data_IF_662786576049
#
_entry.id   IF_662786576049
#
_cell.length_a   1.000
_cell.length_b   1.000
_cell.length_c   1.000
_cell.angle_alpha   90.00
_cell.angle_beta   90.00
_cell.angle_gamma   90.00
#
_symmetry.space_group_name_H-M   'P 1'
#
loop_
_entity.id
_entity.type
_entity.pdbx_description
1 polymer ?
#
# COMPACT_ATOMS: atom_id res chain seq x y z
N UNK A 1 -4.21 -14.99 22.24
CA UNK A 1 -5.68 -13.87 22.78
C UNK A 1 -4.90 -12.88 23.03
N UNK A 2 -4.90 -12.07 22.71
CA UNK A 2 -4.02 -10.52 23.25
C UNK A 2 -3.70 -10.53 24.83
N UNK A 3 -3.00 -10.35 25.26
CA UNK A 3 -2.37 -9.87 26.78
C UNK A 3 -3.02 -8.98 26.74
N UNK A 4 -3.60 -8.68 28.02
CA UNK A 4 -4.02 -7.16 29.06
C UNK A 4 -2.80 -6.95 29.96
N UNK A 5 -2.99 -6.02 30.20
CA UNK A 5 -2.36 -5.42 31.64
C UNK A 5 -3.08 -5.56 32.83
N UNK A 6 -4.43 -5.41 32.50
CA UNK A 6 -5.44 -6.43 33.18
C UNK A 6 -5.46 -7.21 33.97
N UNK A 7 -5.20 -8.65 33.12
CA UNK A 7 -5.14 -9.97 33.54
C UNK A 7 -4.16 -10.01 34.62
N UNK A 8 -5.09 -10.72 35.67
CA UNK A 8 -5.16 -11.15 36.99
C UNK A 8 -3.21 -12.26 36.96
N UNK A 9 -3.41 -13.01 35.60
CA UNK A 9 -2.71 -14.30 35.85
C UNK A 9 -0.86 -13.38 35.74
N UNK A 10 -1.07 -12.41 35.10
CA UNK A 10 0.37 -11.66 34.58
C UNK A 10 0.97 -10.96 36.10
N UNK A 11 2.16 -11.46 36.11
CA UNK A 11 2.33 -10.27 37.14
C UNK A 11 2.92 -9.04 36.98
N UNK A 12 2.41 -7.86 38.22
CA UNK A 12 2.39 -6.59 37.57
C UNK A 12 3.11 -5.82 38.66
N UNK A 13 4.16 -4.86 37.44
CA UNK A 13 4.53 -4.08 38.86
C UNK A 13 4.37 -2.22 38.58
N UNK A 14 5.49 -1.58 39.27
CA UNK A 14 5.43 -0.34 38.93
C UNK A 14 5.40 0.29 37.44
N UNK A 15 4.47 0.36 36.34
CA UNK A 15 4.54 0.44 35.24
C UNK A 15 5.17 -0.56 34.01
N UNK A 16 4.98 -2.06 34.65
CA UNK A 16 5.59 -2.88 33.55
C UNK A 16 4.41 -4.37 33.99
N UNK A 17 4.01 -5.04 33.05
CA UNK A 17 3.50 -6.40 33.50
C UNK A 17 4.59 -7.70 32.64
N UNK A 18 4.68 -8.72 33.22
CA UNK A 18 5.16 -9.83 32.87
C UNK A 18 4.45 -10.67 32.41
N UNK A 19 4.64 -10.96 30.76
CA UNK A 19 3.98 -11.59 30.19
C UNK A 19 4.59 -12.97 29.12
N UNK A 20 4.25 -14.50 29.32
CA UNK A 20 5.03 -15.19 29.12
C UNK A 20 5.20 -14.86 27.42
N UNK A 21 6.57 -16.00 26.71
CA UNK A 21 6.30 -15.74 25.42
C UNK A 21 5.24 -16.04 24.54
N UNK A 22 4.48 -17.25 25.12
CA UNK A 22 2.96 -17.81 24.17
C UNK A 22 1.77 -16.80 23.98
N UNK A 23 2.00 -15.72 24.65
CA UNK A 23 1.12 -15.05 24.68
C UNK A 23 1.64 -13.48 23.59
N UNK A 24 2.78 -13.34 23.20
CA UNK A 24 3.50 -12.41 22.85
C UNK A 24 3.50 -12.98 20.75
N UNK A 25 2.52 -12.55 20.21
CA UNK A 25 2.44 -12.95 18.45
C UNK A 25 3.94 -12.82 17.98
N UNK A 26 4.60 -13.56 17.33
CA UNK A 26 5.91 -13.50 16.50
C UNK A 26 7.16 -13.63 17.61
N UNK A 27 7.53 -13.38 18.88
CA UNK A 27 8.42 -12.60 19.20
C UNK A 27 8.55 -14.48 20.25
N UNK A 28 9.88 -14.41 20.63
CA UNK A 28 10.68 -15.52 21.57
C UNK A 28 11.74 -14.65 22.06
N UNK A 29 11.77 -15.41 23.02
CA UNK A 29 13.06 -14.94 24.18
C UNK A 29 13.46 -16.24 24.85
N UNK A 30 15.45 -15.93 24.69
CA UNK A 30 16.38 -17.24 25.42
C UNK A 30 15.93 -17.01 26.71
N UNK A 31 15.16 -16.31 27.45
CA UNK A 31 15.36 -16.11 29.18
C UNK A 31 14.68 -17.48 29.49
N UNK A 32 15.34 -18.25 30.27
CA UNK A 32 14.94 -19.59 30.96
C UNK A 32 13.87 -19.51 31.33
N UNK A 33 12.99 -18.50 31.57
CA UNK A 33 11.63 -18.67 31.89
C UNK A 33 10.26 -18.16 31.14
N UNK A 34 10.77 -17.74 29.88
CA UNK A 34 10.04 -17.71 28.55
C UNK A 34 9.32 -15.93 28.77
N UNK A 35 9.80 -15.52 30.02
CA UNK A 35 9.10 -14.44 30.07
C UNK A 35 9.66 -12.92 29.77
N UNK A 36 8.83 -11.94 29.37
CA UNK A 36 9.19 -10.94 28.76
C UNK A 36 8.62 -9.87 29.75
N UNK A 37 9.05 -8.48 30.08
CA UNK A 37 8.61 -7.46 30.92
C UNK A 37 8.35 -6.93 30.56
N UNK A 38 6.87 -6.03 29.88
CA UNK A 38 6.61 -5.38 28.77
C UNK A 38 5.68 -4.06 29.81
N UNK A 39 6.71 -2.82 29.34
CA UNK A 39 6.31 -1.44 30.14
C UNK A 39 5.24 -1.02 29.35
N UNK A 40 3.88 -0.22 30.14
CA UNK A 40 2.82 -0.02 29.22
C UNK A 40 2.64 1.06 29.77
N UNK A 41 2.00 2.21 28.72
CA UNK A 41 1.92 3.25 29.34
C UNK A 41 0.74 4.24 30.68
N UNK A 42 -0.25 2.99 30.42
CA UNK A 42 -1.40 3.11 31.32
C UNK A 42 -0.82 2.91 32.36
N UNK A 43 0.01 2.34 32.52
CA UNK A 43 0.52 1.91 33.97
C UNK A 43 2.09 3.06 34.83
N UNK A 44 2.35 3.47 33.28
CA UNK A 44 3.18 4.27 33.66
C UNK A 44 2.88 5.83 34.09
N UNK A 45 1.47 6.24 33.58
CA UNK A 45 0.65 7.04 34.28
C UNK A 45 0.35 7.38 35.35
N UNK A 46 0.25 6.08 35.46
CA UNK A 46 0.37 6.13 37.24
C UNK A 46 1.49 6.34 38.43
N UNK A 47 2.72 6.37 37.97
CA UNK A 47 3.31 7.06 39.09
C UNK A 47 3.84 8.35 38.91
N UNK A 48 4.17 8.92 39.89
CA UNK A 48 4.70 10.00 40.00
C UNK A 48 5.47 10.32 39.59
N UNK A 49 5.74 12.07 38.94
CA UNK A 49 6.86 12.61 38.48
C UNK A 49 7.69 12.00 39.07
N UNK A 50 9.29 11.61 38.36
CA UNK A 50 10.39 11.81 39.05
C UNK A 50 10.45 10.08 39.75
N UNK A 51 9.77 9.20 39.51
CA UNK A 51 9.61 8.18 39.95
C UNK A 51 10.57 6.97 38.97
N UNK A 52 11.43 6.23 39.92
CA UNK A 52 12.63 5.76 39.47
C UNK A 52 12.66 4.41 38.23
N UNK A 53 11.37 4.16 38.11
CA UNK A 53 10.75 3.65 36.91
C UNK A 53 9.69 3.92 35.88
N UNK A 54 9.50 5.61 36.24
CA UNK A 54 8.50 6.13 35.37
C UNK A 54 9.46 6.31 33.89
N UNK A 55 9.16 5.75 32.86
CA UNK A 55 9.74 5.96 31.53
C UNK A 55 8.78 6.71 30.53
N UNK A 56 9.48 7.22 29.49
CA UNK A 56 8.58 7.56 28.37
C UNK A 56 8.60 6.30 27.55
N UNK A 57 7.09 6.27 27.05
CA UNK A 57 6.99 5.15 26.10
C UNK A 57 6.84 6.49 24.59
N UNK A 58 7.94 6.10 23.66
CA UNK A 58 7.95 6.88 23.02
C UNK A 58 7.46 6.63 21.64
N UNK A 59 6.90 5.50 21.51
CA UNK A 59 6.05 4.57 20.33
C UNK A 59 5.16 3.58 20.47
N UNK A 60 3.97 3.78 20.10
CA UNK A 60 2.50 3.51 20.48
C UNK A 60 2.12 3.83 22.07
N UNK A 61 2.34 2.23 22.62
CA UNK A 61 1.31 2.23 24.38
C UNK A 61 2.16 1.36 25.08
N UNK A 62 3.18 1.00 24.81
CA UNK A 62 4.47 0.06 25.55
C UNK A 62 5.77 -0.52 24.58
N UNK A 63 6.44 -0.92 25.53
CA UNK A 63 8.00 -0.90 25.25
C UNK A 63 8.30 -2.11 25.87
N UNK A 64 9.70 -3.06 25.38
CA UNK A 64 9.82 -4.26 25.83
C UNK A 64 11.40 -3.74 26.80
N UNK A 65 11.63 -4.58 28.02
CA UNK A 65 12.80 -5.13 28.41
C UNK A 65 13.53 -6.25 28.15
N UNK A 66 14.50 -6.15 27.59
CA UNK A 66 15.07 -7.40 27.24
C UNK A 66 15.65 -8.17 28.24
N UNK A 67 16.12 -7.91 29.33
CA UNK A 67 16.06 -8.87 30.45
C UNK A 67 15.04 -8.97 31.54
N UNK A 68 15.21 -9.98 31.95
CA UNK A 68 13.82 -10.59 32.48
C UNK A 68 13.73 -11.31 33.66
N UNK A 69 14.81 -12.44 33.93
CA UNK A 69 15.08 -13.32 34.58
C UNK A 69 16.86 -13.33 34.73
N UNK A 70 17.33 -13.00 33.44
CA UNK A 70 18.38 -12.79 33.15
C UNK A 70 19.03 -12.27 31.92
N UNK A 71 20.14 -12.08 31.23
CA UNK A 71 20.73 -11.58 30.14
C UNK A 71 20.20 -12.18 29.00
N UNK A 72 19.15 -12.11 27.99
CA UNK A 72 18.29 -12.92 27.27
C UNK A 72 18.22 -12.23 25.91
N UNK A 73 17.94 -12.74 24.45
CA UNK A 73 17.79 -12.50 23.41
C UNK A 73 16.50 -12.70 22.74
N UNK A 74 15.69 -11.25 22.78
CA UNK A 74 14.44 -11.09 21.50
C UNK A 74 14.22 -11.28 20.67
N UNK A 75 13.71 -12.36 20.04
CA UNK A 75 14.27 -12.40 19.04
C UNK A 75 12.57 -12.86 17.99
N UNK A 76 12.87 -12.81 16.66
CA UNK A 76 11.98 -13.82 15.14
C UNK A 76 12.17 -14.46 14.45
N UNK A 77 12.06 -15.11 13.64
CA UNK A 77 11.89 -15.53 12.41
C UNK A 77 11.23 -14.92 11.30
N UNK A 78 11.90 -14.68 10.21
CA UNK A 78 11.53 -13.42 9.24
C UNK A 78 11.63 -14.20 7.95
N UNK A 79 10.67 -14.63 7.46
CA UNK A 79 10.76 -15.12 6.01
C UNK A 79 11.87 -14.47 5.23
N UNK A 80 12.56 -14.89 4.44
CA UNK A 80 13.35 -13.68 3.46
C UNK A 80 13.99 -14.33 2.04
N UNK A 81 14.08 -13.36 1.05
CA UNK A 81 14.57 -13.96 -0.14
C UNK A 81 16.06 -14.26 0.33
N UNK A 82 17.40 -14.89 -0.45
CA UNK A 82 18.33 -15.08 -0.84
C UNK A 82 19.00 -13.94 -1.55
N UNK A 83 20.07 -12.79 -1.63
CA UNK A 83 20.46 -11.59 -1.68
C UNK A 83 19.89 -9.99 -1.37
N UNK A 84 18.58 -10.43 -1.09
CA UNK A 84 17.79 -8.90 -0.40
C UNK A 84 18.71 -8.54 0.64
N UNK A 85 18.36 -6.82 0.31
CA UNK A 85 19.02 -6.24 1.79
C UNK A 85 17.73 -5.75 2.54
N UNK A 86 18.05 -6.09 3.88
CA UNK A 86 17.12 -5.90 4.58
C UNK A 86 17.44 -4.30 5.38
N UNK A 87 16.52 -3.77 5.45
CA UNK A 87 16.71 -2.54 6.86
C UNK A 87 16.08 -2.63 8.08
N UNK A 88 17.20 -2.32 8.72
CA UNK A 88 16.53 -2.23 10.38
C UNK A 88 16.53 -1.34 10.60
N UNK A 89 15.48 -0.99 11.90
CA UNK A 89 15.96 0.36 13.09
C UNK A 89 15.17 -0.33 14.30
N UNK A 90 15.96 0.40 15.66
CA UNK A 90 14.78 0.60 16.74
C UNK A 90 15.05 1.33 17.71
N UNK A 91 14.84 2.04 18.38
CA UNK A 91 15.02 3.07 19.67
C UNK A 91 15.53 1.85 21.18
N UNK A 92 16.58 2.47 21.84
CA UNK A 92 17.46 1.63 23.21
C UNK A 92 17.73 2.71 23.59
N UNK A 93 16.95 2.31 24.91
CA UNK A 93 17.38 3.18 26.09
C UNK A 93 18.41 2.04 27.17
N UNK A 94 18.74 2.65 28.13
CA UNK A 94 19.61 2.22 29.12
C UNK A 94 18.73 2.67 30.51
N UNK A 95 18.07 1.35 31.42
CA UNK A 95 17.25 1.05 32.92
C UNK A 95 17.49 2.69 33.20
N UNK A 96 18.61 2.69 33.96
CA UNK A 96 19.43 3.02 35.29
C UNK A 96 20.44 3.68 35.27
N UNK A 97 21.10 3.50 33.75
CA UNK A 97 22.43 4.03 33.50
C UNK A 97 22.85 3.73 31.93
N UNK A 98 23.98 3.93 31.72
CA UNK A 98 24.40 3.15 30.41
C UNK A 98 24.31 1.91 30.27
N UNK A 99 23.12 1.15 29.76
CA UNK A 99 22.77 -0.15 29.16
C UNK A 99 23.69 -0.68 27.80
N UNK A 100 24.08 -1.67 27.12
CA UNK A 100 24.70 -2.16 26.21
C UNK A 100 23.91 -3.55 25.36
N UNK A 101 23.36 -3.41 24.37
CA UNK A 101 22.83 -4.27 23.65
C UNK A 101 23.60 -4.90 22.56
N UNK A 102 23.50 -5.96 21.72
CA UNK A 102 23.99 -6.50 20.17
C UNK A 102 22.33 -6.72 19.64
N UNK A 103 22.34 -6.06 18.30
CA UNK A 103 21.69 -6.62 17.38
C UNK A 103 22.57 -7.88 16.48
N UNK A 104 22.05 -9.27 16.45
CA UNK A 104 22.19 -10.26 16.11
C UNK A 104 20.98 -11.15 14.43
N UNK A 105 21.65 -11.41 13.77
CA UNK A 105 21.37 -11.74 12.90
C UNK A 105 21.79 -12.86 11.91
N UNK A 106 20.81 -13.90 11.47
CA UNK A 106 21.67 -14.72 10.63
C UNK A 106 20.51 -16.25 10.16
N UNK A 107 21.22 -17.09 9.72
CA UNK A 107 19.81 -17.99 9.65
C UNK A 107 19.38 -18.62 10.53
N UNK A 108 18.06 -18.58 10.58
CA UNK A 108 17.51 -19.11 11.63
C UNK A 108 17.62 -21.16 11.95
N UNK A 109 18.57 -21.35 11.44
CA UNK A 109 18.60 -22.83 12.25
C UNK A 109 20.12 -22.64 12.99
N UNK A 110 20.59 -21.37 12.77
CA UNK A 110 21.31 -21.61 14.14
C UNK A 110 21.00 -21.18 15.26
N UNK A 111 20.95 -21.67 16.34
CA UNK A 111 20.92 -21.45 17.67
C UNK A 111 20.61 -19.91 18.10
N UNK A 112 19.87 -19.40 18.84
CA UNK A 112 19.80 -18.22 18.79
C UNK A 112 21.14 -17.73 20.18
N UNK A 113 22.02 -18.19 20.63
CA UNK A 113 23.01 -17.70 21.43
C UNK A 113 24.33 -17.62 20.57
N UNK A 114 24.14 -18.58 19.61
CA UNK A 114 25.22 -18.36 18.51
C UNK A 114 25.02 -17.53 17.60
N UNK A 115 24.22 -16.56 17.46
CA UNK A 115 23.95 -15.82 16.26
C UNK A 115 24.82 -14.99 16.16
N UNK A 116 25.37 -14.81 14.96
CA UNK A 116 26.26 -13.34 14.97
C UNK A 116 25.99 -12.01 15.20
N UNK A 117 26.52 -10.98 15.86
CA UNK A 117 26.47 -9.88 16.47
C UNK A 117 26.65 -9.24 15.41
N UNK A 118 26.12 -8.79 14.50
CA UNK A 118 26.17 -7.81 13.65
C UNK A 118 26.48 -6.13 13.98
N UNK A 119 25.81 -6.18 15.52
CA UNK A 119 26.43 -4.55 15.70
C UNK A 119 26.05 -4.07 17.59
N UNK A 120 27.14 -3.70 17.97
CA UNK A 120 26.76 -3.74 19.60
C UNK A 120 27.14 -1.95 19.82
N UNK A 121 26.02 -1.89 20.93
CA UNK A 121 25.50 -0.07 20.65
C UNK A 121 25.05 -0.38 22.50
N UNK A 122 25.53 1.19 22.80
CA UNK A 122 25.29 1.45 24.22
C UNK A 122 24.89 2.70 24.32
N UNK A 123 23.63 2.87 25.36
CA UNK A 123 22.94 4.05 25.37
C UNK A 123 22.62 4.53 26.99
N UNK A 124 22.76 6.07 27.30
CA UNK A 124 22.14 5.91 28.50
C UNK A 124 20.80 5.74 29.03
N UNK A 125 20.63 6.13 30.56
CA UNK A 125 19.10 6.20 30.60
C UNK A 125 18.33 7.55 30.39
N UNK A 126 18.80 8.68 30.00
CA UNK A 126 18.78 9.72 29.96
C UNK A 126 17.62 10.36 28.47
N UNK A 127 18.08 9.67 28.02
CA UNK A 127 17.30 9.37 26.22
C UNK A 127 17.09 8.39 25.32
N UNK A 128 16.24 7.99 25.06
CA UNK A 128 16.22 7.24 23.70
C UNK A 128 16.98 7.24 22.49
N UNK A 129 17.78 6.84 22.14
CA UNK A 129 18.69 6.63 21.02
C UNK A 129 18.33 5.33 19.87
N UNK A 130 17.92 6.34 18.60
CA UNK A 130 17.66 5.12 17.43
C UNK A 130 19.17 4.56 16.76
N UNK A 131 18.67 3.65 16.37
CA UNK A 131 19.57 2.99 15.42
C UNK A 131 19.71 2.33 14.86
N UNK A 132 20.37 2.10 13.37
CA UNK A 132 19.66 1.83 11.93
C UNK A 132 20.75 0.91 11.73
N UNK A 133 20.78 -0.21 11.00
CA UNK A 133 21.65 -0.55 9.84
C UNK A 133 20.90 -1.56 8.76
N UNK A 134 22.01 -2.32 7.89
CA UNK A 134 21.24 -2.85 6.79
C UNK A 134 22.34 -4.88 7.21
N UNK A 135 21.46 -5.80 6.37
CA UNK A 135 21.83 -7.22 6.65
C UNK A 135 21.47 -7.39 4.62
N UNK A 136 22.31 -7.99 4.18
CA UNK A 136 22.53 -8.53 3.38
C UNK A 136 21.92 -10.05 3.29
N UNK A 137 20.98 -10.28 2.84
CA UNK A 137 20.66 -12.22 3.14
C UNK A 137 21.69 -13.01 2.36
N UNK A 138 22.34 -13.67 3.33
CA UNK A 138 23.17 -15.00 2.22
C UNK A 138 22.37 -15.61 1.25
N UNK A 139 23.27 -16.59 0.40
CA UNK A 139 22.94 -17.37 -0.79
C UNK A 139 22.69 -18.64 0.15
N UNK A 140 20.95 -19.06 -0.47
CA UNK A 140 20.73 -20.09 0.59
C UNK A 140 19.56 -19.80 1.84
N UNK A 141 19.85 -18.78 2.36
CA UNK A 141 19.22 -18.76 3.44
C UNK A 141 17.71 -17.92 3.13
N UNK A 142 16.83 -18.68 3.41
CA UNK A 142 15.16 -18.02 2.92
C UNK A 142 14.74 -17.57 4.34
N UNK A 143 14.97 -17.69 5.61
CA UNK A 143 14.48 -17.80 6.96
C UNK A 143 15.61 -17.00 7.89
N UNK A 144 15.48 -15.90 8.18
CA UNK A 144 17.00 -14.82 8.87
C UNK A 144 15.88 -14.68 10.41
N UNK A 145 16.76 -15.35 11.14
CA UNK A 145 16.51 -15.07 12.93
C UNK A 145 17.13 -13.64 12.86
N UNK A 146 16.48 -12.61 13.49
CA UNK A 146 16.80 -11.45 13.51
C UNK A 146 16.52 -11.03 15.51
N UNK A 147 17.72 -11.18 16.26
CA UNK A 147 18.04 -11.13 17.73
C UNK A 147 17.99 -9.83 17.79
N UNK A 148 18.04 -9.36 19.51
CA UNK A 148 18.20 -8.12 20.30
C UNK A 148 18.81 -9.33 21.37
N UNK A 149 19.84 -8.84 21.43
CA UNK A 149 20.34 -9.82 23.19
C UNK A 149 21.04 -8.47 24.22
N UNK A 150 20.70 -8.59 25.03
CA UNK A 150 21.28 -7.72 26.45
C UNK A 150 22.51 -8.62 27.05
N UNK A 151 23.46 -6.97 26.52
CA UNK A 151 24.85 -7.67 26.75
C UNK A 151 25.35 -7.41 28.22
N UNK A 152 25.11 -6.19 28.66
CA UNK A 152 25.34 -5.69 30.03
C UNK A 152 24.29 -4.64 30.75
N UNK A 153 23.99 -4.55 31.80
CA UNK A 153 23.54 -3.10 32.51
C UNK A 153 24.27 -2.68 33.14
N UNK A 154 23.91 -0.98 33.19
CA UNK A 154 24.75 -0.28 34.18
C UNK A 154 25.08 -0.52 35.80
N UNK A 155 23.86 -1.02 36.33
CA UNK A 155 24.30 -1.84 37.53
C UNK A 155 24.61 -3.20 38.03
N UNK A 156 24.96 -3.55 37.01
CA UNK A 156 25.40 -5.30 36.76
C UNK A 156 24.51 -5.85 37.26
N UNK A 157 23.17 -5.88 37.18
CA UNK A 157 21.68 -6.74 37.82
C UNK A 157 21.28 -6.91 35.53
N UNK A 158 21.48 -8.14 36.24
CA UNK A 158 21.26 -9.14 34.93
C UNK A 158 20.08 -9.56 34.56
N UNK A 159 18.82 -9.34 35.56
CA UNK A 159 17.35 -8.95 35.30
C UNK A 159 16.83 -7.95 34.95
N UNK A 160 17.50 -6.90 35.07
CA UNK A 160 17.14 -5.36 34.74
C UNK A 160 17.64 -4.62 33.59
N UNK A 161 17.37 -3.72 32.40
CA UNK A 161 18.08 -3.41 31.73
C UNK A 161 17.92 -3.55 30.83
N UNK A 162 18.63 -2.56 29.78
CA UNK A 162 18.19 -2.68 27.88
C UNK A 162 16.28 -2.19 27.96
N UNK A 163 15.95 -1.20 27.26
CA UNK A 163 14.88 -1.21 26.86
C UNK A 163 14.77 -1.39 25.20
N UNK A 164 14.14 -1.39 24.73
CA UNK A 164 13.75 -1.60 23.26
C UNK A 164 12.31 -1.25 22.57
N UNK A 165 12.47 -0.43 21.76
CA UNK A 165 10.89 -0.04 21.41
C UNK A 165 11.02 0.32 19.64
N UNK A 166 9.89 0.20 19.35
CA UNK A 166 9.92 0.71 18.00
C UNK A 166 11.05 0.21 16.52
N UNK A 167 10.96 -0.81 16.38
CA UNK A 167 11.89 -1.94 15.88
C UNK A 167 10.89 -2.02 14.65
N UNK A 168 11.53 -1.91 13.41
CA UNK A 168 11.35 -1.61 11.98
C UNK A 168 13.00 -3.09 11.77
N UNK A 169 11.81 -3.92 10.62
CA UNK A 169 12.49 -4.61 9.97
C UNK A 169 11.94 -4.76 8.50
N UNK A 170 12.75 -4.05 7.43
CA UNK A 170 11.84 -4.34 6.13
C UNK A 170 12.82 -4.12 4.74
N UNK A 171 12.21 -4.11 3.69
CA UNK A 171 13.03 -4.00 2.57
C UNK A 171 12.76 -2.41 2.50
N UNK A 172 13.37 -1.83 1.37
CA UNK A 172 13.13 -0.57 0.44
C UNK A 172 11.77 -0.98 -0.18
N UNK A 173 10.67 -0.18 -0.33
CA UNK A 173 9.45 0.52 -0.97
C UNK A 173 9.98 -0.50 -2.07
N UNK A 174 9.01 -1.07 -2.96
CA UNK A 174 8.96 -1.46 -4.12
C UNK A 174 7.47 -1.64 -4.54
N UNK A 175 7.45 0.02 -5.51
CA UNK A 175 6.51 0.57 -6.24
C UNK A 175 6.15 -0.29 -7.72
N UNK A 176 4.99 -0.45 -7.93
CA UNK A 176 4.77 -1.30 -9.09
C UNK A 176 3.33 -0.56 -9.48
N UNK A 177 2.96 -0.08 -11.02
CA UNK A 177 1.92 0.63 -11.34
C UNK A 177 1.04 -0.30 -12.52
N UNK A 178 -0.05 -0.50 -12.69
CA UNK A 178 -0.68 -1.22 -13.35
C UNK A 178 -1.72 -0.43 -14.13
N UNK A 179 -1.51 -0.21 -15.82
CA UNK A 179 -2.22 1.07 -15.87
C UNK A 179 -3.16 0.18 -17.31
N UNK A 180 -4.49 0.09 -17.04
CA UNK A 180 -5.84 0.14 -18.61
C UNK A 180 -6.23 1.31 -19.00
N UNK A 181 -6.91 0.85 -19.82
CA UNK A 181 -7.68 1.94 -20.80
C UNK A 181 -8.88 1.01 -20.98
N UNK A 182 -10.16 1.97 -20.83
CA UNK A 182 -11.02 1.50 -21.28
C UNK A 182 -11.92 2.51 -22.34
N UNK A 183 -12.46 1.83 -23.25
CA UNK A 183 -12.38 0.98 -24.65
C UNK A 183 -11.11 0.35 -25.06
N UNK A 184 -10.82 -0.74 -25.01
CA UNK A 184 -9.39 -1.30 -25.62
C UNK A 184 -9.35 -1.67 -26.96
N UNK A 185 -8.31 -1.17 -27.40
CA UNK A 185 -8.09 -1.16 -29.14
C UNK A 185 -8.50 0.27 -29.93
N UNK A 186 -9.47 -0.14 -30.76
CA UNK A 186 -9.66 0.60 -32.23
C UNK A 186 -11.04 1.46 -31.34
N UNK A 187 -10.98 2.73 -31.35
CA UNK A 187 -11.41 3.61 -30.55
C UNK A 187 -11.78 4.90 -31.76
N UNK A 188 -13.38 5.64 -31.90
CA UNK A 188 -13.05 6.70 -32.62
C UNK A 188 -13.16 7.87 -32.39
N UNK A 189 -12.63 8.61 -33.54
CA UNK A 189 -12.68 10.49 -32.83
C UNK A 189 -13.82 11.04 -31.68
N UNK A 190 -13.55 11.75 -30.82
CA UNK A 190 -14.65 12.06 -29.88
C UNK A 190 -15.04 11.17 -29.03
N UNK A 191 -14.21 10.07 -29.25
CA UNK A 191 -14.74 9.18 -28.12
C UNK A 191 -13.94 9.49 -26.73
N UNK A 192 -14.61 9.17 -25.77
CA UNK A 192 -13.95 9.06 -24.09
C UNK A 192 -13.41 7.91 -23.78
N UNK A 193 -12.37 8.07 -23.45
CA UNK A 193 -11.46 6.85 -23.29
C UNK A 193 -11.08 6.97 -21.22
N UNK A 194 -11.41 6.16 -20.93
CA UNK A 194 -11.19 5.92 -19.09
C UNK A 194 -9.84 4.94 -18.95
N UNK A 195 -8.95 5.98 -18.39
CA UNK A 195 -7.51 5.06 -17.69
C UNK A 195 -8.09 5.33 -16.53
N UNK A 196 -7.51 3.81 -15.82
CA UNK A 196 -7.48 3.46 -14.16
C UNK A 196 -6.06 2.95 -14.22
N UNK A 197 -5.14 3.31 -12.99
CA UNK A 197 -3.99 3.12 -12.81
C UNK A 197 -4.02 2.45 -11.47
N UNK A 198 -3.51 1.28 -11.03
CA UNK A 198 -3.20 0.83 -10.06
C UNK A 198 -2.40 0.86 -9.67
N UNK A 199 -2.12 1.40 -8.20
CA UNK A 199 -0.08 1.47 -7.69
C UNK A 199 -0.30 0.46 -6.47
N UNK A 200 1.19 -0.29 -5.89
CA UNK A 200 0.68 -0.80 -5.45
C UNK A 200 2.52 -0.78 -4.65
N UNK A 201 2.63 -1.03 -3.31
CA UNK A 201 3.93 -1.27 -2.82
C UNK A 201 4.29 -2.85 -2.42
N UNK A 202 5.05 -3.06 -3.11
CA UNK A 202 5.55 -4.47 -2.40
C UNK A 202 6.97 -4.86 -1.63
N UNK A 203 7.08 -3.54 -1.44
CA UNK A 203 8.53 -3.48 -0.57
C UNK A 203 7.61 -3.76 1.10
N UNK A 204 8.95 -3.41 1.82
CA UNK A 204 8.80 -3.99 3.53
C UNK A 204 8.32 -2.31 3.54
N UNK A 205 8.96 -1.22 3.63
CA UNK A 205 8.61 0.21 4.11
C UNK A 205 7.51 0.79 3.42
N UNK A 206 7.00 1.60 3.95
CA UNK A 206 6.25 2.87 3.09
C UNK A 206 6.77 3.81 1.78
N UNK A 207 6.09 3.61 1.02
CA UNK A 207 6.66 4.42 -0.16
C UNK A 207 6.00 6.23 0.14
N UNK A 208 6.97 6.98 1.21
CA UNK A 208 6.45 7.95 1.35
C UNK A 208 6.34 9.35 0.09
N UNK A 209 5.50 10.41 1.05
CA UNK A 209 4.87 11.37 -0.39
C UNK A 209 4.97 11.18 -1.59
N UNK A 210 3.84 10.00 -2.01
CA UNK A 210 3.69 9.12 -2.98
C UNK A 210 2.81 10.14 -4.26
N UNK A 211 3.34 10.80 -5.27
CA UNK A 211 2.36 11.26 -6.10
C UNK A 211 2.27 10.59 -7.56
N UNK A 212 1.06 10.29 -7.73
CA UNK A 212 0.63 9.90 -9.39
C UNK A 212 0.97 11.34 -10.65
N UNK A 213 1.40 10.76 -11.60
CA UNK A 213 1.38 12.10 -12.37
C UNK A 213 1.20 11.46 -13.70
N UNK A 214 0.28 11.84 -14.45
CA UNK A 214 0.12 10.79 -16.39
C UNK A 214 -0.22 12.32 -17.01
N UNK A 215 0.54 12.22 -17.93
CA UNK A 215 0.58 12.85 -18.95
C UNK A 215 -0.84 12.95 -20.22
N UNK A 216 -1.55 14.09 -20.45
CA UNK A 216 -2.48 13.68 -21.08
C UNK A 216 -2.20 13.08 -22.65
N UNK A 217 -2.18 12.21 -23.55
CA UNK A 217 -1.32 11.43 -24.96
C UNK A 217 -2.04 12.82 -25.74
N UNK A 218 -0.57 12.54 -26.45
CA UNK A 218 -1.08 13.28 -28.01
C UNK A 218 -2.18 12.58 -28.77
N UNK A 219 -3.16 13.84 -29.10
CA UNK A 219 -4.00 13.03 -30.13
C UNK A 219 -5.34 13.11 -28.88
N UNK A 220 -5.50 13.12 -27.91
CA UNK A 220 -6.51 13.35 -27.22
C UNK A 220 -6.38 14.62 -26.14
N UNK A 221 -8.08 15.44 -25.78
CA UNK A 221 -7.96 16.12 -24.37
C UNK A 221 -8.17 15.63 -23.16
N UNK A 222 -8.01 16.44 -22.35
CA UNK A 222 -8.82 15.76 -20.41
C UNK A 222 -9.96 16.44 -20.81
N UNK A 223 -10.73 15.27 -19.76
CA UNK A 223 -12.50 15.35 -19.75
C UNK A 223 -12.05 16.07 -18.06
N UNK A 224 -12.91 17.31 -18.41
CA UNK A 224 -12.83 17.81 -17.02
C UNK A 224 -14.15 17.18 -15.91
N UNK A 225 -13.64 17.29 -14.71
CA UNK A 225 -14.75 16.87 -14.15
C UNK A 225 -14.56 15.17 -13.69
N UNK A 226 -13.40 14.54 -14.56
CA UNK A 226 -13.11 13.02 -14.87
C UNK A 226 -12.30 12.49 -13.61
N UNK A 227 -11.34 13.14 -12.99
CA UNK A 227 -10.46 12.80 -11.57
C UNK A 227 -10.82 12.28 -10.58
N UNK A 228 -10.22 11.14 -10.31
CA UNK A 228 -11.18 10.65 -9.05
C UNK A 228 -10.38 9.51 -8.43
N UNK A 229 -10.19 8.96 -7.21
CA UNK A 229 -9.45 7.92 -6.21
C UNK A 229 -10.83 6.77 -6.17
N UNK A 230 -10.66 5.55 -7.32
CA UNK A 230 -11.86 4.67 -6.91
C UNK A 230 -11.37 3.85 -6.13
N UNK A 231 -10.34 3.76 -5.50
CA UNK A 231 -10.03 2.78 -4.52
C UNK A 231 -8.35 3.40 -3.74
N UNK A 232 -8.75 2.59 -2.50
CA UNK A 232 -7.66 3.38 -1.43
C UNK A 232 -8.33 4.11 -0.15
N UNK A 233 -7.62 4.41 0.51
CA UNK A 233 -7.96 5.72 1.84
C UNK A 233 -8.43 6.63 1.71
N UNK A 234 -8.13 7.07 0.39
CA UNK A 234 -9.00 8.49 0.32
C UNK A 234 -10.02 8.77 -1.08
N UNK A 235 -10.74 7.70 -0.97
CA UNK A 235 -11.85 7.15 -2.39
C UNK A 235 -12.62 8.49 -2.53
N UNK A 236 -12.62 8.95 -3.71
CA UNK A 236 -13.70 9.84 -3.90
C UNK A 236 -13.54 10.78 -5.52
N UNK A 237 -14.20 11.46 -5.36
CA UNK A 237 -14.12 12.52 -6.48
C UNK A 237 -13.08 13.74 -6.23
N UNK A 238 -12.44 14.07 -7.09
CA UNK A 238 -11.31 14.99 -7.17
C UNK A 238 -12.02 16.32 -7.95
N UNK A 239 -11.37 17.29 -7.56
CA UNK A 239 -11.89 18.62 -8.16
C UNK A 239 -11.71 19.26 -9.34
N UNK A 240 -10.21 18.76 -9.54
CA UNK A 240 -9.47 19.05 -10.55
C UNK A 240 -8.56 20.54 -10.61
N UNK A 241 -8.52 21.22 -9.04
CA UNK A 241 -8.29 22.35 -8.61
C UNK A 241 -7.11 22.52 -7.69
N UNK A 242 -6.38 22.98 -8.10
CA UNK A 242 -4.73 23.21 -7.52
C UNK A 242 -4.85 23.71 -5.87
N UNK A 243 -4.61 22.55 -5.05
CA UNK A 243 -4.37 23.02 -3.87
C UNK A 243 -5.97 22.71 -3.00
N UNK A 244 -6.77 22.45 -3.38
CA UNK A 244 -8.49 22.09 -2.95
C UNK A 244 -8.77 21.09 -2.62
N UNK A 245 -7.66 19.99 -3.20
CA UNK A 245 -7.97 18.53 -2.62
C UNK A 245 -6.40 17.59 -3.35
N UNK A 246 -6.74 15.99 -3.13
CA UNK A 246 -5.50 15.87 -3.34
C UNK A 246 -5.01 15.62 -4.79
N UNK A 247 -5.71 15.97 -5.59
CA UNK A 247 -5.55 15.76 -7.37
C UNK A 247 -5.78 17.15 -7.91
N UNK A 248 -5.13 17.08 -9.17
CA UNK A 248 -5.69 18.16 -9.70
C UNK A 248 -5.11 18.39 -11.42
N UNK A 249 -5.47 19.41 -12.52
CA UNK A 249 -5.55 18.97 -13.46
C UNK A 249 -4.41 20.07 -13.64
N UNK A 250 -2.97 19.55 -14.31
CA UNK A 250 -1.64 21.00 -14.38
C UNK A 250 -1.87 21.22 -15.99
N UNK A 251 -2.58 22.44 -16.12
CA UNK A 251 -2.67 23.02 -17.04
C UNK A 251 -1.74 23.01 -18.12
N UNK A 252 -0.80 23.76 -17.43
CA UNK A 252 0.69 24.51 -18.41
C UNK A 252 1.45 22.84 -18.75
N UNK A 253 1.08 21.14 -17.95
CA UNK A 253 2.23 20.86 -18.36
C UNK A 253 1.57 19.86 -19.34
N UNK A 254 0.23 19.62 -19.42
CA UNK A 254 -0.77 19.02 -19.42
C UNK A 254 -0.62 17.87 -19.24
N UNK A 255 -0.75 17.33 -17.56
CA UNK A 255 -1.00 16.43 -16.86
C UNK A 255 -1.83 16.32 -15.86
N UNK A 256 -2.49 15.16 -15.26
CA UNK A 256 -2.76 15.15 -13.99
C UNK A 256 -1.81 14.45 -13.16
N UNK A 257 -2.00 14.99 -12.18
CA UNK A 257 -1.29 14.72 -10.79
C UNK A 257 -2.63 14.81 -9.63
N UNK A 258 -1.92 13.44 -8.98
CA UNK A 258 -2.50 13.47 -7.74
C UNK A 258 -1.77 12.72 -6.33
N UNK A 259 -1.75 13.27 -5.51
CA UNK A 259 -1.02 13.51 -3.84
C UNK A 259 -1.64 12.50 -2.98
N UNK A 260 -1.08 11.05 -3.55
CA UNK A 260 -1.39 9.70 -2.82
C UNK A 260 -0.52 9.67 -1.18
N UNK A 261 0.20 10.18 -0.97
CA UNK A 261 0.39 10.63 0.32
C UNK A 261 1.73 9.59 0.67
N UNK A 262 1.12 8.82 1.69
CA UNK A 262 2.18 7.31 2.38
C UNK A 262 0.95 6.31 1.42
N UNK A 263 1.85 5.53 0.54
CA UNK A 263 1.70 4.26 0.14
C UNK A 263 2.18 2.96 0.85
N UNK A 264 1.27 2.60 1.76
CA UNK A 264 1.33 1.41 2.17
C UNK A 264 1.97 -0.41 2.14
N UNK A 265 2.74 -1.03 2.15
CA UNK A 265 2.86 -2.06 2.08
C UNK A 265 1.76 -2.81 1.72
N UNK A 266 1.99 -3.94 0.25
CA UNK A 266 0.58 -4.60 0.28
C UNK A 266 -0.01 -5.61 1.79
N UNK A 267 0.90 -5.94 2.73
CA UNK A 267 0.42 -6.64 4.00
C UNK A 267 -0.67 -5.79 4.50
N UNK A 268 -0.34 -4.29 4.09
CA UNK A 268 -1.46 -3.09 4.84
C UNK A 268 -2.49 -2.75 4.00
N UNK A 269 -2.21 -3.10 2.62
CA UNK A 269 -2.97 -2.32 1.73
C UNK A 269 -2.90 -2.90 0.30
N UNK A 270 -3.32 -4.01 0.72
CA UNK A 270 -3.35 -5.42 -0.59
C UNK A 270 -3.78 -5.15 -1.95
N UNK A 271 -4.61 -4.14 -2.31
CA UNK A 271 -5.46 -3.82 -3.13
C UNK A 271 -5.03 -2.34 -3.80
N UNK A 272 -4.05 -1.96 -3.08
CA UNK A 272 -2.56 -0.49 -2.99
C UNK A 272 -4.45 0.79 -3.61
N UNK A 273 -3.67 1.61 -4.24
CA UNK A 273 -4.43 3.33 -4.33
C UNK A 273 -5.02 2.97 -6.15
N UNK A 274 -6.06 3.28 -6.83
CA UNK A 274 -6.40 3.34 -8.11
C UNK A 274 -6.98 4.69 -8.54
N UNK A 275 -6.07 5.26 -9.24
CA UNK A 275 -6.82 6.65 -9.93
C UNK A 275 -7.20 6.38 -11.01
N UNK A 276 -8.20 7.40 -11.18
CA UNK A 276 -9.11 7.10 -12.58
C UNK A 276 -9.17 8.21 -13.05
N UNK A 277 -9.13 8.75 -14.45
CA UNK A 277 -9.41 9.81 -15.20
C UNK A 277 -9.92 9.71 -16.41
N UNK A 278 -10.40 10.57 -16.95
CA UNK A 278 -10.85 10.32 -18.69
C UNK A 278 -9.93 11.18 -19.64
N UNK A 279 -9.82 10.73 -21.12
CA UNK A 279 -9.62 12.19 -22.14
C UNK A 279 -10.01 11.63 -23.25
N UNK A 280 -10.57 12.57 -24.67
CA UNK A 280 -11.08 12.89 -24.93
C UNK A 280 -10.70 12.63 -26.58
N UNK A 281 -10.59 11.34 -27.11
CA UNK A 281 -9.63 11.70 -28.59
C UNK A 281 -10.04 12.50 -29.83
N UNK A 282 -9.16 13.25 -30.47
CA UNK A 282 -9.25 14.52 -31.25
C UNK A 282 -9.82 14.13 -32.79
N UNK A 283 -9.93 14.88 -33.38
CA UNK A 283 -10.51 14.57 -35.00
C UNK A 283 -9.40 14.99 -35.89
N UNK A 284 -8.14 15.63 -35.59
CA UNK A 284 -6.70 15.89 -36.42
C UNK A 284 -5.98 14.79 -36.34
N UNK A 285 -5.89 13.46 -35.66
CA UNK A 285 -4.98 12.74 -35.86
C UNK A 285 -5.61 10.90 -35.84
N UNK A 286 -6.42 11.28 -37.48
CA UNK A 286 -6.93 9.61 -38.02
C UNK A 286 -5.44 8.83 -38.48
N UNK A 287 -6.07 7.27 -37.28
CA UNK A 287 -5.14 6.60 -37.66
C UNK A 287 -3.71 6.87 -36.98
N UNK A 288 -3.79 7.17 -35.97
CA UNK A 288 -2.28 7.47 -35.13
C UNK A 288 -2.81 6.66 -33.85
N UNK A 289 -1.91 6.19 -33.28
CA UNK A 289 -2.00 5.64 -32.22
C UNK A 289 -1.64 6.32 -31.00
N UNK A 290 -2.51 6.47 -29.72
CA UNK A 290 -2.42 6.82 -28.49
C UNK A 290 -2.15 5.95 -27.37
N UNK A 291 -0.52 6.22 -27.07
CA UNK A 291 -0.28 5.94 -26.77
C UNK A 291 -0.30 6.21 -24.77
N UNK A 292 -0.18 6.10 -23.75
CA UNK A 292 -0.07 6.38 -22.56
C UNK A 292 0.15 5.57 -21.33
N UNK A 293 1.41 6.38 -20.69
CA UNK A 293 2.04 5.58 -19.63
C UNK A 293 2.23 6.43 -18.53
N UNK A 294 1.54 6.45 -16.92
CA UNK A 294 1.97 6.88 -15.67
C UNK A 294 2.81 7.15 -14.73
N UNK A 295 3.40 7.91 -14.34
CA UNK A 295 4.54 8.02 -13.64
C UNK A 295 4.48 8.21 -12.06
N UNK A 296 5.01 7.10 -11.04
CA UNK A 296 4.60 7.32 -9.75
C UNK A 296 5.71 7.96 -8.75
N UNK A 297 6.10 8.75 -8.35
CA UNK A 297 7.08 9.35 -7.56
C UNK A 297 6.82 8.96 -6.45
N UNK A 298 7.66 8.89 -5.31
CA UNK A 298 7.86 8.62 -4.66
C UNK A 298 9.38 8.59 -3.55
N UNK A 299 9.08 8.82 -2.35
CA UNK A 299 10.64 8.86 -1.22
C UNK A 299 10.40 7.67 -0.68
N UNK A 300 11.53 7.34 -0.81
CA UNK A 300 12.40 6.13 0.01
C UNK A 300 13.32 6.87 1.15
N UNK A 301 12.41 6.44 2.45
CA UNK A 301 12.77 6.94 3.95
C UNK A 301 14.27 6.34 4.42
N UNK A 302 14.57 4.59 3.99
CA UNK A 302 15.35 4.15 4.06
C UNK A 302 16.72 4.69 3.35
N UNK A 303 16.84 4.63 2.56
CA UNK A 303 17.90 5.68 1.29
C UNK A 303 17.86 6.81 1.63
N UNK A 304 17.07 7.82 1.94
CA UNK A 304 16.80 9.34 2.05
C UNK A 304 17.09 9.77 0.38
N UNK A 305 16.50 8.90 -0.55
CA UNK A 305 16.38 9.25 -2.18
C UNK A 305 14.92 9.32 -2.85
N UNK A 306 14.92 9.97 -3.86
CA UNK A 306 13.29 10.21 -3.97
C UNK A 306 13.35 9.14 -5.71
N UNK A 307 12.07 8.69 -5.81
CA UNK A 307 12.24 7.47 -6.54
C UNK A 307 11.60 7.72 -7.82
N UNK A 308 10.88 6.86 -8.99
CA UNK A 308 10.21 7.04 -9.71
C UNK A 308 10.11 5.39 -10.15
N UNK A 309 8.89 5.03 -10.38
CA UNK A 309 7.98 3.97 -11.01
C UNK A 309 7.05 4.23 -12.49
N UNK A 310 7.55 3.94 -13.81
CA UNK A 310 6.84 4.34 -14.77
C UNK A 310 5.40 3.13 -14.83
N UNK A 311 4.57 3.03 -15.00
CA UNK A 311 3.18 2.01 -15.43
C UNK A 311 3.78 1.26 -16.69
N UNK A 312 2.78 0.13 -17.16
CA UNK A 312 2.67 -0.33 -18.47
C UNK A 312 2.24 0.61 -19.03
N UNK A 313 2.53 0.43 -20.70
CA UNK A 313 2.02 1.33 -21.41
C UNK A 313 0.96 0.81 -21.84
N UNK A 314 -0.20 1.74 -22.17
CA UNK A 314 -1.96 1.27 -23.24
C UNK A 314 -1.32 2.09 -24.30
N UNK A 315 -2.27 1.59 -24.88
CA UNK A 315 -2.18 2.10 -26.89
C UNK A 315 -3.80 1.63 -27.14
N UNK A 316 -3.94 2.39 -27.44
CA UNK A 316 -5.69 2.78 -28.41
C UNK A 316 -5.01 3.58 -30.17
N UNK A 317 -6.05 2.49 -30.63
CA UNK A 317 -5.94 3.09 -32.26
C UNK A 317 -7.14 4.45 -32.59
N UNK A 318 -7.08 4.99 -32.90
CA UNK A 318 -7.69 6.14 -33.37
C UNK A 318 -8.50 6.13 -34.96
N UNK A 319 -10.02 5.44 -34.88
CA UNK A 319 -10.35 5.80 -36.36
C UNK A 319 -11.56 6.40 -36.30
N UNK A 320 -11.65 7.00 -37.62
CA UNK A 320 -12.57 7.98 -38.24
C UNK A 320 -14.13 7.36 -37.86
N UNK A 321 -15.07 8.24 -37.45
CA UNK A 321 -16.48 7.78 -37.37
C UNK A 321 -17.10 7.46 -38.62
N UNK A 322 -17.69 6.30 -38.74
CA UNK A 322 -18.77 6.09 -40.05
C UNK A 322 -19.46 6.82 -40.85
N UNK A 323 -19.58 7.65 -41.78
CA UNK A 323 -20.35 8.60 -42.25
C UNK A 323 -21.85 7.78 -42.43
N UNK A 324 -22.65 7.56 -41.35
CA UNK A 324 -24.11 7.30 -41.45
C UNK A 324 -24.47 8.36 -42.83
N UNK A 325 -24.31 7.27 -44.18
CA UNK A 325 -25.35 8.08 -45.49
C UNK A 325 -26.12 7.81 -44.95
N UNK A 326 -27.82 8.58 -44.29
CA UNK A 326 -28.60 8.85 -44.36
C UNK A 326 -29.19 8.41 -45.42
N UNK A 327 -28.81 8.73 -46.89
CA UNK A 327 -29.32 8.27 -47.99
C UNK A 327 -29.36 7.01 -48.42
N UNK A 328 -28.88 6.02 -47.82
CA UNK A 328 -28.66 4.51 -48.03
C UNK A 328 -30.00 4.02 -48.00
N UNK A 329 -30.56 3.59 -48.68
CA UNK A 329 -32.47 2.76 -48.47
C UNK A 329 -33.43 3.54 -48.35
N UNK A 330 -34.58 3.83 -48.93
CA UNK A 330 -35.49 4.37 -48.42
C UNK A 330 -36.23 3.18 -47.61
N UNK A 331 -36.23 4.14 -46.23
CA UNK A 331 -37.47 3.05 -45.44
C UNK A 331 -38.66 3.47 -45.17
N UNK A 332 -39.32 2.82 -45.67
CA UNK A 332 -40.28 2.99 -46.16
C UNK A 332 -41.90 1.72 -46.30
N UNK A 333 -42.69 1.92 -45.47
CA UNK A 333 -44.08 0.63 -45.16
C UNK A 333 -44.44 0.60 -46.25
N UNK A 334 -44.31 -0.74 -47.04
CA UNK A 334 -44.81 -0.86 -48.19
C UNK A 334 -46.49 -1.25 -47.96
N UNK A 335 -47.45 -0.44 -48.02
CA UNK A 335 -49.00 -0.43 -47.86
C UNK A 335 -49.00 -2.17 -48.90
N UNK A 336 -49.36 -2.69 -48.65
CA UNK A 336 -49.45 -4.38 -48.90
C UNK A 336 -50.65 -4.43 -49.46
N UNK A 337 -51.01 -5.21 -50.34
CA UNK A 337 -52.40 -5.49 -51.25
C UNK A 337 -53.57 -5.82 -49.70
N UNK A 338 -54.33 -4.23 -48.91
CA UNK A 338 -55.10 -4.46 -48.02
C UNK A 338 -56.82 -4.91 -49.00
N UNK A 339 -56.77 -4.32 -50.22
CA UNK A 339 -58.04 -3.99 -50.90
C UNK A 339 -58.22 -5.23 -52.11
N UNK A 340 -58.00 -6.48 -51.92
CA UNK A 340 -58.27 -7.40 -52.69
C UNK A 340 -58.43 -9.12 -52.35
N UNK A 341 -59.26 -9.65 -52.16
CA UNK A 341 -59.26 -11.42 -51.67
C UNK A 341 -58.36 -11.87 -52.89
N UNK A 342 -57.61 -13.11 -52.79
CA UNK A 342 -57.17 -13.44 -53.51
C UNK A 342 -58.74 -14.51 -54.58
N UNK A 343 -59.14 -14.09 -55.71
CA UNK A 343 -60.30 -14.91 -56.25
C UNK A 343 -60.22 -16.29 -56.00
N UNK A 344 -61.24 -16.78 -55.42
CA UNK A 344 -61.06 -17.78 -55.03
C UNK A 344 -61.36 -19.09 -56.57
N UNK A 345 -61.40 -18.97 -57.55
CA UNK A 345 -61.00 -19.85 -59.05
C UNK A 345 -61.33 -18.81 -60.07
N UNK A 346 -60.53 -19.57 -60.99
CA UNK A 346 -60.51 -18.80 -62.37
C UNK A 346 -61.84 -18.58 -62.88
N UNK A 347 -62.46 -17.66 -63.13
CA UNK A 347 -63.39 -17.33 -63.34
C UNK A 347 -64.37 -16.32 -62.61
N UNK A 348 -64.28 -15.83 -61.35
CA UNK A 348 -64.93 -15.15 -60.61
C UNK A 348 -64.80 -13.77 -61.00
N UNK A 349 -65.87 -13.06 -61.41
CA UNK A 349 -66.05 -11.83 -61.93
C UNK A 349 -67.03 -11.56 -60.91
N UNK A 350 -66.47 -10.70 -59.77
CA UNK A 350 -66.94 -10.40 -58.20
C UNK A 350 -68.53 -9.99 -58.66
N UNK A 351 -69.41 -10.41 -57.66
CA UNK A 351 -70.68 -10.02 -57.81
C UNK A 351 -70.81 -8.70 -57.83
N UNK A 352 -71.76 -8.00 -59.09
CA UNK A 352 -72.20 -6.48 -58.73
C UNK A 352 -73.41 -7.06 -58.16
N UNK A 353 -73.33 -6.02 -57.00
CA UNK A 353 -74.70 -5.89 -55.63
C UNK A 353 -74.95 -4.89 -54.83
N UNK A 354 -74.05 -3.57 -54.77
CA UNK A 354 -74.25 -3.04 -53.47
C UNK A 354 -74.23 -1.74 -53.87
N UNK A 355 -75.04 -0.54 -55.23
CA UNK A 355 -75.36 -0.12 -55.42
C UNK A 355 -76.29 0.83 -54.77
N UNK A 356 -77.01 1.93 -53.88
CA UNK A 356 -77.27 3.24 -53.37
C UNK A 356 -77.69 3.31 -51.68
N UNK A 357 -77.49 4.00 -51.58
CA UNK A 357 -77.96 5.16 -50.01
C UNK A 357 -78.54 4.13 -48.98
N UNK A 358 -77.58 4.39 -47.95
CA UNK A 358 -77.26 5.68 -47.31
C UNK A 358 -76.58 5.42 -46.39
#
# INVERSE_FOLDING_TARGET
MAYSPDDPRTPTGPGWTGIQDEYIPGWQTTDSTGRFDIFVKSLMDKLPDGARDKHEVIHGQQFAEMNSFENATLYQDVQTTPGQTIYWRLAHKGRYGEDTMGVKIGSNTTAPENLPIVQTMSTDKDAWNYYTGTYTVPAGQTVTRFGFEAISSATGDIRAGNFIDDIFLGTEPCVVAEKTVSPQGEVFEGQELTYEVTTKNGGGDVAANTVFEDAIPEGTEYVPGSLKITNGPSAGDLTDVTGDDAGYFDTVNNKVVVELGELANTVNLPDGITVQFKVKTLTTEMNKLVANKAIINYDNLLTNEQEATESNETTSTVLPSEEINACLAPVALVNGSFEEPPARMPGDTGSPGAEHAW
#
